data_IF_885055165124
#
_entry.id   IF_885055165124
#
_cell.length_a   1.000
_cell.length_b   1.000
_cell.length_c   1.000
_cell.angle_alpha   90.00
_cell.angle_beta   90.00
_cell.angle_gamma   90.00
#
_symmetry.space_group_name_H-M   'P 1'
#
loop_
_entity.id
_entity.type
_entity.pdbx_description
1 polymer ?
#
# COMPACT_ATOMS: atom_id res chain seq x y z
N UNK A 1 -6.32 -13.81 19.55
CA UNK A 1 -5.44 -12.62 18.73
C UNK A 1 -5.68 -11.86 17.65
N UNK A 2 -5.73 -10.72 17.49
CA UNK A 2 -5.94 -10.67 15.83
C UNK A 2 -4.75 -10.75 15.34
N UNK A 3 -5.08 -10.90 13.65
CA UNK A 3 -3.85 -10.98 13.26
C UNK A 3 -4.07 -9.62 11.83
N UNK A 4 -2.66 -9.07 11.68
CA UNK A 4 -2.07 -8.10 10.86
C UNK A 4 -1.70 -9.04 9.64
N UNK A 5 -2.21 -8.41 8.27
CA UNK A 5 -1.90 -8.81 7.34
C UNK A 5 -1.61 -7.81 6.66
N UNK A 6 -0.38 -8.00 6.29
CA UNK A 6 1.15 -6.67 5.80
C UNK A 6 0.78 -7.08 4.08
N UNK A 7 0.74 -5.97 3.44
CA UNK A 7 0.70 -6.36 2.07
C UNK A 7 2.10 -5.09 1.63
N UNK A 8 3.04 -5.60 0.66
CA UNK A 8 3.81 -4.98 0.03
C UNK A 8 3.45 -5.06 -1.17
N UNK A 9 3.05 -3.67 -2.07
CA UNK A 9 2.45 -3.35 -3.51
C UNK A 9 3.71 -2.80 -4.24
N UNK A 10 3.30 -2.61 -5.59
CA UNK A 10 3.61 -1.92 -6.72
C UNK A 10 2.55 -0.88 -7.24
N UNK A 11 2.65 0.15 -7.29
CA UNK A 11 1.71 0.86 -7.91
C UNK A 11 2.31 1.55 -9.02
N UNK A 12 1.74 2.10 -10.04
CA UNK A 12 2.09 2.70 -11.09
C UNK A 12 1.39 4.09 -11.20
N UNK A 13 1.80 4.95 -11.31
CA UNK A 13 0.75 6.07 -11.76
C UNK A 13 1.47 6.84 -12.81
N UNK A 14 0.86 7.94 -13.39
CA UNK A 14 1.18 8.77 -14.42
C UNK A 14 2.42 9.77 -14.12
N UNK A 15 3.57 10.07 -14.62
CA UNK A 15 4.42 10.34 -13.88
C UNK A 15 4.37 12.07 -14.06
N UNK A 16 3.30 12.73 -14.66
CA UNK A 16 3.07 14.20 -14.33
C UNK A 16 1.61 14.22 -13.30
N UNK A 17 1.33 12.80 -12.92
CA UNK A 17 0.65 13.43 -12.07
C UNK A 17 0.68 12.79 -10.28
N UNK A 18 2.51 12.29 -10.45
CA UNK A 18 2.90 11.54 -9.36
C UNK A 18 2.44 12.29 -8.00
N UNK A 19 2.89 13.78 -8.05
CA UNK A 19 2.57 14.39 -6.32
C UNK A 19 1.33 14.45 -5.84
N UNK A 20 0.17 14.11 -7.18
CA UNK A 20 -1.30 14.58 -6.49
C UNK A 20 -1.55 13.50 -6.28
N UNK A 21 -0.90 11.99 -7.19
CA UNK A 21 -1.40 10.82 -7.11
C UNK A 21 -0.72 10.07 -5.56
N UNK A 22 0.50 10.17 -5.07
CA UNK A 22 0.91 10.15 -3.71
C UNK A 22 0.30 10.40 -2.67
N UNK A 23 -0.10 12.10 -2.90
CA UNK A 23 -0.84 12.52 -1.81
C UNK A 23 -2.51 12.00 -1.85
N UNK A 24 -3.09 11.41 -2.85
CA UNK A 24 -4.29 10.42 -2.94
C UNK A 24 -3.89 8.82 -1.92
N UNK A 25 -2.70 8.52 -2.15
CA UNK A 25 -2.77 7.03 -2.26
C UNK A 25 -2.63 7.38 -0.28
N UNK A 26 -1.45 8.46 0.05
CA UNK A 26 -1.28 8.70 1.02
C UNK A 26 -2.57 8.64 2.49
N UNK A 27 -3.38 9.66 1.70
CA UNK A 27 -4.77 10.18 2.49
C UNK A 27 -5.68 8.94 2.57
N UNK A 28 -5.69 7.79 1.48
CA UNK A 28 -6.64 6.87 1.52
C UNK A 28 -5.78 5.61 2.53
N UNK A 29 -4.86 5.28 2.40
CA UNK A 29 -3.90 4.42 3.07
C UNK A 29 -3.40 4.83 4.98
N UNK A 30 -3.87 6.26 4.78
CA UNK A 30 -3.39 6.50 6.25
C UNK A 30 -1.63 6.70 6.40
N UNK A 31 -0.94 6.20 5.95
CA UNK A 31 0.27 6.23 6.14
C UNK A 31 1.26 6.54 4.75
N UNK A 32 2.62 7.13 5.33
CA UNK A 32 3.32 7.38 3.25
C UNK A 32 3.26 6.25 2.72
N UNK A 33 3.96 6.95 1.56
CA UNK A 33 4.40 5.83 0.46
C UNK A 33 5.78 5.57 1.06
N UNK A 34 6.36 3.98 0.83
CA UNK A 34 7.95 3.67 1.07
C UNK A 34 8.60 4.05 0.11
N UNK A 35 8.27 4.08 -1.18
CA UNK A 35 9.36 4.73 -1.79
C UNK A 35 8.95 5.17 -2.94
N UNK A 36 9.05 6.16 -3.90
CA UNK A 36 8.92 6.69 -5.62
C UNK A 36 9.59 6.71 -6.17
N UNK A 37 9.82 6.80 -7.45
CA UNK A 37 10.50 7.46 -8.47
C UNK A 37 9.93 8.68 -9.60
N UNK A 38 10.94 9.11 -10.27
CA UNK A 38 9.88 9.99 -11.18
C UNK A 38 9.69 9.46 -12.14
N UNK A 39 9.28 7.92 -12.63
CA UNK A 39 8.94 7.38 -13.46
C UNK A 39 7.61 7.18 -13.50
N UNK A 40 6.92 7.32 -11.82
CA UNK A 40 5.74 6.73 -11.51
C UNK A 40 5.26 5.78 -11.06
N UNK A 41 6.71 4.83 -10.14
CA UNK A 41 6.61 3.56 -9.88
C UNK A 41 6.49 3.96 -8.15
N UNK A 42 5.65 3.55 -7.45
CA UNK A 42 5.48 3.49 -6.26
C UNK A 42 5.61 2.12 -5.04
N UNK A 43 6.24 2.29 -4.27
CA UNK A 43 5.92 1.02 -3.02
C UNK A 43 5.23 1.18 -2.13
N UNK A 44 4.08 0.68 -1.96
CA UNK A 44 3.16 0.96 -1.22
C UNK A 44 3.15 -0.09 -0.14
N UNK A 45 3.23 0.13 1.23
CA UNK A 45 2.71 -0.66 2.32
C UNK A 45 1.54 -1.01 2.67
N UNK A 46 0.67 -2.35 2.49
CA UNK A 46 -0.80 -1.95 3.11
C UNK A 46 -1.09 -2.84 4.24
N UNK A 47 -1.93 -2.13 5.37
CA UNK A 47 -2.15 -3.17 6.50
C UNK A 47 -3.53 -3.87 6.71
N UNK A 48 -3.81 -4.44 7.11
CA UNK A 48 -5.22 -4.45 7.37
C UNK A 48 -5.61 -6.18 7.85
N UNK A 49 -6.92 -6.41 8.78
CA UNK A 49 -7.22 -7.09 9.21
C UNK A 49 -7.42 -9.05 9.01
N UNK A 50 -7.44 -8.96 7.40
CA UNK A 50 -7.51 -9.91 6.44
C UNK A 50 -6.98 -9.63 4.90
N UNK A 51 -6.67 -10.59 4.77
CA UNK A 51 -6.32 -10.52 2.86
C UNK A 51 -7.49 -9.69 2.34
N UNK A 52 -8.68 -9.82 2.63
CA UNK A 52 -9.51 -9.34 1.79
C UNK A 52 -9.72 -7.99 2.17
N UNK A 53 -9.40 -7.45 3.33
CA UNK A 53 -9.04 -5.89 3.44
C UNK A 53 -7.84 -5.08 2.85
N UNK A 54 -7.28 -5.86 2.62
CA UNK A 54 -5.90 -5.71 1.94
C UNK A 54 -6.63 -5.56 0.36
N UNK A 55 -7.06 -6.46 -0.40
CA UNK A 55 -7.63 -6.31 -1.70
C UNK A 55 -8.72 -5.00 -2.16
N UNK A 56 -9.28 -4.83 -0.90
CA UNK A 56 -10.25 -3.69 -0.92
C UNK A 56 -9.33 -2.64 -0.96
N UNK A 57 -8.41 -2.83 -0.20
CA UNK A 57 -7.73 -0.94 -0.34
C UNK A 57 -7.10 -1.34 -1.72
N UNK A 58 -6.76 -2.16 -2.32
CA UNK A 58 -5.80 -2.17 -3.64
C UNK A 58 -6.80 -1.86 -4.42
N UNK A 59 -8.44 -2.04 -4.52
CA UNK A 59 -9.12 -1.76 -5.50
C UNK A 59 -9.29 -0.08 -5.01
N UNK A 60 -9.40 0.13 -4.24
CA UNK A 60 -9.33 1.45 -3.93
C UNK A 60 -8.72 2.66 -4.32
N UNK A 61 -7.39 2.66 -4.21
CA UNK A 61 -6.09 2.95 -4.70
C UNK A 61 -6.30 2.84 -6.19
N UNK A 62 -6.52 1.60 -6.68
CA UNK A 62 -6.80 1.54 -8.63
C UNK A 62 -7.55 2.48 -8.71
N UNK A 63 -8.65 2.49 -8.33
CA UNK A 63 -9.62 3.80 -8.63
C UNK A 63 -9.38 5.41 -8.59
N UNK A 64 -7.96 5.66 -7.72
CA UNK A 64 -7.69 6.74 -7.89
C UNK A 64 -6.92 7.36 -8.94
N UNK A 65 -7.62 8.81 -9.60
CA UNK A 65 -7.33 9.04 -10.39
C UNK A 65 -5.65 9.59 -10.89
N UNK A 66 -5.58 9.34 -11.76
CA UNK A 66 -3.73 8.90 -12.18
C UNK A 66 -3.21 7.55 -11.74
N UNK A 67 -3.59 6.77 -11.00
CA UNK A 67 -3.17 5.73 -11.00
C UNK A 67 -3.86 4.38 -11.99
N UNK A 68 -2.85 3.86 -12.35
CA UNK A 68 -2.53 3.24 -13.52
C UNK A 68 -3.00 1.80 -13.42
N UNK A 69 -1.74 1.10 -12.44
CA UNK A 69 -2.29 -0.30 -12.24
C UNK A 69 -1.24 -0.28 -10.32
N UNK A 70 -2.22 -1.24 -9.52
CA UNK A 70 -1.30 -1.63 -8.24
C UNK A 70 -1.42 -3.47 -8.06
N UNK A 71 -0.26 -4.02 -7.72
CA UNK A 71 0.25 -5.30 -7.88
C UNK A 71 0.43 -5.58 -6.62
N UNK A 72 0.29 -6.63 -5.85
CA UNK A 72 0.96 -6.95 -4.54
C UNK A 72 1.83 -8.02 -4.90
N UNK A 73 3.01 -7.62 -4.34
CA UNK A 73 4.78 -8.67 -4.80
C UNK A 73 4.85 -9.63 -3.37
N UNK A 74 4.20 -9.21 -2.11
CA UNK A 74 4.69 -9.66 -1.32
C UNK A 74 3.29 -9.78 -0.17
N UNK A 75 3.17 -11.15 0.57
CA UNK A 75 2.18 -10.54 1.87
C UNK A 75 2.81 -12.02 2.65
N UNK A 76 2.51 -10.96 3.71
CA UNK A 76 2.46 -12.29 4.90
C UNK A 76 0.98 -11.95 6.15
N UNK A 77 1.35 -12.85 7.07
CA UNK A 77 0.66 -12.60 8.32
C UNK A 77 1.26 -12.60 9.27
N UNK A 78 1.26 -11.54 10.20
CA UNK A 78 1.59 -11.71 11.94
C UNK A 78 0.45 -11.52 12.87
N UNK A 79 0.84 -12.15 14.20
CA UNK A 79 0.01 -11.64 15.03
C UNK A 79 0.71 -9.93 15.76
N UNK A 80 0.14 -9.52 16.74
CA UNK A 80 0.54 -8.21 16.65
C UNK A 80 1.68 -8.07 17.60
N UNK A 81 1.64 -9.07 18.17
CA UNK A 81 2.74 -9.22 19.56
C UNK A 81 4.06 -9.21 19.13
N UNK A 82 3.91 -10.27 17.87
CA UNK A 82 5.31 -10.56 16.97
C UNK A 82 5.82 -9.99 16.01
N UNK A 83 4.62 -8.67 15.38
CA UNK A 83 5.30 -7.37 14.95
C UNK A 83 5.87 -6.35 15.44
N UNK A 84 5.72 -5.90 16.81
CA UNK A 84 6.73 -5.55 17.94
C UNK A 84 7.53 -6.00 18.32
N UNK A 85 8.09 -7.17 18.05
CA UNK A 85 9.71 -7.65 18.03
C UNK A 85 9.84 -6.89 16.82
N UNK A 86 9.47 -7.05 15.65
CA UNK A 86 10.50 -6.82 14.74
C UNK A 86 10.69 -5.58 14.57
N UNK A 87 9.76 -4.63 15.45
CA UNK A 87 9.93 -2.94 15.09
C UNK A 87 10.83 -2.64 16.26
N UNK A 88 11.66 -3.60 16.96
CA UNK A 88 12.44 -3.05 18.19
C UNK A 88 13.79 -2.41 17.30
#
# INVERSE_FOLDING_TARGET
>A
MPEIHIASCIARVRPERLAESIASIEALIGAPVSASDPEGKLVVVLEGGSTGALLDQMDRVRAIDGVLNIEMVYQHSEDEAAMKEYMK
#
